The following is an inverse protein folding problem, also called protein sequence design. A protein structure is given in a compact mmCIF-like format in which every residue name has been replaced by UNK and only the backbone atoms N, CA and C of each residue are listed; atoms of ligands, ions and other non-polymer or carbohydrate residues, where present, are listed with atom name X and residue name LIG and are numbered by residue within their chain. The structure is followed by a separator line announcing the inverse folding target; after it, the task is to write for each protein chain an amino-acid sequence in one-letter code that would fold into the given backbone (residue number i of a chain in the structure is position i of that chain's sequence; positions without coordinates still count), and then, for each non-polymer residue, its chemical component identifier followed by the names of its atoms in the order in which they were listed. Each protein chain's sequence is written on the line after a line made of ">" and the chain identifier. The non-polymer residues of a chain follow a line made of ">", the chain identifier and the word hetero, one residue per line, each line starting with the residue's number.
data_IF_510632531885
#
_entry.id   IF_510632531885
#
_cell.length_a   1.000
_cell.length_b   1.000
_cell.length_c   1.000
_cell.angle_alpha   90.00
_cell.angle_beta   90.00
_cell.angle_gamma   90.00
#
_symmetry.space_group_name_H-M   'P 1'
#
loop_
_entity.id
_entity.type
_entity.pdbx_description
1 polymer ?
#
# COMPACT_ATOMS: atom_id res chain seq x y z
N UNK A 1 4.02 -4.49 7.09
CA UNK A 1 3.54 -3.16 6.89
C UNK A 1 3.08 -2.57 8.20
N UNK A 2 3.32 -2.86 9.43
CA UNK A 2 2.80 -2.38 10.26
C UNK A 2 4.37 -1.58 10.56
N UNK A 3 5.40 -2.78 10.21
CA UNK A 3 6.57 -1.93 10.78
C UNK A 3 7.12 -1.13 9.47
N UNK A 4 6.76 -1.03 8.42
CA UNK A 4 6.73 0.13 7.44
C UNK A 4 6.20 1.35 7.79
N UNK A 5 4.75 1.33 8.07
CA UNK A 5 4.38 2.60 8.57
C UNK A 5 4.58 3.37 9.66
N UNK A 6 5.85 2.37 11.01
CA UNK A 6 6.10 2.86 11.87
C UNK A 6 7.27 3.48 12.09
N UNK A 7 8.34 3.26 10.47
CA UNK A 7 9.50 3.85 10.19
C UNK A 7 8.81 5.07 9.06
N UNK A 8 7.91 4.80 8.35
CA UNK A 8 8.04 6.45 7.72
C UNK A 8 7.80 7.60 8.71
N UNK A 9 8.15 8.93 8.25
CA UNK A 9 8.77 10.22 8.72
C UNK A 9 6.99 10.66 8.72
N UNK A 10 6.19 11.41 8.94
CA UNK A 10 5.41 12.26 8.73
C UNK A 10 5.08 12.82 7.46
N UNK A 11 4.01 12.36 6.67
CA UNK A 11 3.69 12.91 5.02
C UNK A 11 4.74 11.66 4.38
N UNK A 12 5.19 10.54 4.69
CA UNK A 12 5.59 9.67 4.22
C UNK A 12 5.19 8.57 3.61
N UNK A 13 5.51 8.57 2.67
CA UNK A 13 4.39 6.40 1.45
C UNK A 13 5.40 5.76 1.20
N UNK A 14 4.27 4.72 1.65
CA UNK A 14 4.72 3.14 1.09
C UNK A 14 4.48 2.44 -0.13
N UNK A 15 5.10 2.40 -1.31
CA UNK A 15 4.92 1.94 -2.48
C UNK A 15 5.35 0.58 -2.73
N UNK A 16 4.17 -0.49 -2.65
CA UNK A 16 4.01 -1.94 -3.22
C UNK A 16 3.52 -2.29 -4.40
N UNK A 17 4.41 -3.46 -5.08
CA UNK A 17 4.18 -3.79 -6.31
C UNK A 17 3.64 -5.25 -5.61
N UNK A 18 2.68 -6.03 -5.92
CA UNK A 18 2.18 -7.27 -5.30
C UNK A 18 1.58 -8.33 -6.19
N UNK A 19 1.04 -9.00 -6.31
CA UNK A 19 0.28 -10.14 -7.24
C UNK A 19 -1.44 -9.20 -6.98
N UNK A 20 -2.15 -9.41 -7.77
CA UNK A 20 -3.46 -8.95 -7.77
C UNK A 20 -4.73 -9.68 -6.81
N UNK A 21 -4.26 -11.18 -6.61
CA UNK A 21 -5.43 -11.62 -6.14
C UNK A 21 -5.09 -11.85 -4.46
N UNK A 22 -3.81 -11.48 -4.29
CA UNK A 22 -3.57 -11.13 -2.78
C UNK A 22 -3.79 -10.05 -2.11
N UNK A 23 -5.15 -9.42 -2.25
CA UNK A 23 -6.21 -8.55 -1.12
C UNK A 23 -5.19 -7.34 -0.44
N UNK A 24 -4.28 -6.95 -0.98
CA UNK A 24 -3.34 -5.83 -0.38
C UNK A 24 -3.79 -4.82 0.21
N UNK A 25 -4.56 -4.25 -0.43
CA UNK A 25 -5.60 -2.84 -0.15
C UNK A 25 -6.49 -3.10 1.05
N UNK A 26 -7.33 -4.08 1.48
CA UNK A 26 -7.68 -4.16 2.93
C UNK A 26 -6.72 -3.89 4.10
N UNK A 27 -5.79 -4.79 4.25
CA UNK A 27 -4.63 -4.60 5.07
C UNK A 27 -4.32 -3.67 5.17
N UNK A 28 -3.65 -2.56 4.02
CA UNK A 28 -3.42 -1.08 3.75
C UNK A 28 -4.49 -0.26 4.22
N UNK A 29 -5.29 -0.55 3.81
CA UNK A 29 -6.69 0.77 4.43
C UNK A 29 -6.54 0.10 6.46
N UNK A 30 -6.37 -0.36 6.74
CA UNK A 30 -6.66 -0.12 8.16
C UNK A 30 -5.35 0.18 8.61
N UNK A 31 -4.31 0.13 7.99
CA UNK A 31 -2.94 0.53 8.66
C UNK A 31 -2.29 1.94 8.44
N UNK A 32 -2.99 2.67 6.95
CA UNK A 32 -2.71 3.86 6.52
C UNK A 32 -4.05 4.68 6.63
N UNK A 33 -3.66 6.15 6.48
CA UNK A 33 -4.45 7.14 6.24
C UNK A 33 -5.24 7.21 4.81
N UNK A 34 -4.25 6.76 3.62
CA UNK A 34 -4.45 7.16 2.28
C UNK A 34 -4.28 5.79 1.78
N UNK A 35 -5.02 4.82 0.91
CA UNK A 35 -4.99 4.07 0.27
C UNK A 35 -4.71 3.91 -1.53
N UNK A 36 -4.23 4.26 -2.05
CA UNK A 36 -4.58 4.40 -3.54
C UNK A 36 -3.84 3.25 -4.72
N UNK A 37 -4.72 3.20 -5.79
CA UNK A 37 -4.18 2.27 -6.96
C UNK A 37 -3.62 2.52 -7.90
N UNK A 38 -2.16 2.89 -7.71
CA UNK A 38 -1.89 3.88 -8.68
C UNK A 38 -1.49 2.87 -10.42
N UNK A 39 -1.78 1.81 -10.60
CA UNK A 39 -1.74 0.65 -11.76
C UNK A 39 -2.29 -0.58 -11.47
N UNK A 40 -2.27 -0.91 -12.58
CA UNK A 40 -2.81 -2.86 -12.36
C UNK A 40 -2.40 -3.27 -14.05
N UNK A 41 -2.45 -4.42 -13.45
CA UNK A 41 -2.54 -5.65 -15.03
C UNK A 41 -2.86 -7.16 -14.26
N UNK A 42 -3.06 -7.88 -15.35
CA UNK A 42 -3.70 -9.02 -14.81
C UNK A 42 -3.07 -9.54 -13.97
N UNK A 43 -1.83 -9.33 -13.77
CA UNK A 43 -0.90 -10.59 -12.36
C UNK A 43 -0.39 -9.55 -11.40
N UNK A 44 -0.45 -8.34 -11.57
CA UNK A 44 0.34 -7.08 -10.71
C UNK A 44 -0.76 -6.02 -10.24
N UNK A 45 -0.47 -5.37 -9.36
CA UNK A 45 -1.09 -4.47 -8.95
C UNK A 45 0.03 -3.05 -8.29
N UNK A 46 -0.22 -1.88 -8.41
CA UNK A 46 0.89 -1.06 -7.90
C UNK A 46 0.14 -0.34 -6.84
N UNK A 47 0.19 -0.34 -5.65
CA UNK A 47 -0.41 0.82 -4.36
C UNK A 47 0.42 1.50 -3.82
N UNK A 48 -0.23 2.69 -3.39
CA UNK A 48 0.63 3.71 -2.81
C UNK A 48 -0.37 4.24 -1.28
N UNK A 49 0.24 4.15 -0.25
CA UNK A 49 -0.25 4.10 1.01
C UNK A 49 0.56 5.27 2.05
N UNK A 50 -0.09 6.36 2.53
CA UNK A 50 0.27 7.62 3.41
C UNK A 50 0.21 7.51 4.43
N UNK A 51 1.12 7.76 5.63
CA UNK A 51 1.35 7.63 6.71
C UNK A 51 0.19 8.90 7.40
#
# INVERSE_FOLDING_TARGET
>A
FLQARDALAAGGELWIVGHRHLGYHAKLKRLFRGVEQVAANPKFVILKAGK
#
